data_IF_526478006246
#
_entry.id   IF_526478006246
#
_cell.length_a   1.000
_cell.length_b   1.000
_cell.length_c   1.000
_cell.angle_alpha   90.00
_cell.angle_beta   90.00
_cell.angle_gamma   90.00
#
_symmetry.space_group_name_H-M   'P 1'
#
loop_
_entity.id
_entity.type
_entity.pdbx_description
1 polymer ?
#
# COMPACT_ATOMS: atom_id res chain seq x y z
N UNK A 1 -1.35 12.99 -7.79
CA UNK A 1 0.71 12.96 -7.87
C UNK A 1 1.11 13.97 -6.94
N UNK A 2 2.27 13.34 -5.40
CA UNK A 2 2.60 14.78 -4.91
C UNK A 2 3.88 13.97 -4.78
N UNK A 3 5.01 14.87 -4.96
CA UNK A 3 6.29 15.18 -4.97
C UNK A 3 6.67 16.51 -4.70
N UNK A 4 8.32 16.67 -4.46
CA UNK A 4 8.92 17.94 -4.10
C UNK A 4 8.68 18.53 -2.56
N UNK A 5 8.57 19.49 -2.62
CA UNK A 5 8.25 19.95 -1.29
C UNK A 5 6.87 19.49 -0.56
N UNK A 6 5.78 19.10 -1.59
CA UNK A 6 4.24 19.19 -0.56
C UNK A 6 4.74 17.85 -0.24
N UNK A 7 5.19 16.74 -0.63
CA UNK A 7 5.49 15.41 -0.18
C UNK A 7 5.76 14.95 1.68
N UNK A 8 6.74 16.36 1.47
CA UNK A 8 7.44 16.33 2.95
C UNK A 8 6.35 16.47 4.19
N UNK A 9 6.10 17.89 3.53
CA UNK A 9 4.53 18.14 4.33
C UNK A 9 3.51 17.46 4.91
N UNK A 10 3.21 16.52 3.45
CA UNK A 10 2.26 15.27 2.96
C UNK A 10 2.45 14.41 4.53
N UNK A 11 3.60 13.67 4.17
CA UNK A 11 4.33 12.73 4.83
C UNK A 11 4.24 13.19 6.44
N UNK A 12 5.00 13.98 7.15
CA UNK A 12 5.10 14.39 8.59
C UNK A 12 3.32 13.94 8.44
N UNK A 13 2.26 14.99 8.20
CA UNK A 13 1.38 15.45 8.85
C UNK A 13 0.17 13.64 8.81
N UNK A 14 0.57 12.90 7.81
CA UNK A 14 -0.14 11.42 7.75
C UNK A 14 0.59 10.67 9.15
N UNK A 15 1.79 10.65 9.00
CA UNK A 15 2.52 10.02 10.12
C UNK A 15 1.92 10.24 11.41
N UNK A 16 2.39 11.59 11.65
CA UNK A 16 1.66 11.96 13.10
C UNK A 16 -0.41 11.96 13.20
N UNK A 17 -0.64 11.79 12.37
CA UNK A 17 -1.78 11.18 12.38
C UNK A 17 -2.05 10.00 12.56
N UNK A 18 -1.28 9.12 11.69
CA UNK A 18 -1.39 7.86 12.15
C UNK A 18 -0.88 6.98 13.89
N UNK A 19 0.12 7.92 14.08
CA UNK A 19 0.65 7.40 15.81
C UNK A 19 -0.30 7.76 16.26
N UNK A 20 -1.30 9.17 16.33
CA UNK A 20 -2.12 8.83 17.28
C UNK A 20 -3.42 8.13 17.73
N UNK A 21 -2.92 6.69 16.50
CA UNK A 21 -3.89 5.58 16.93
C UNK A 21 -5.65 5.83 16.35
N UNK A 22 -5.67 6.93 15.74
CA UNK A 22 -6.96 7.10 15.15
C UNK A 22 -7.45 6.37 14.64
N UNK A 23 -8.73 5.70 14.51
CA UNK A 23 -9.39 3.77 13.98
C UNK A 23 -9.72 4.56 12.73
N UNK A 24 -8.93 3.19 11.76
CA UNK A 24 -9.07 3.46 10.15
C UNK A 24 -10.33 3.38 10.10
N UNK A 25 -10.49 4.06 9.15
CA UNK A 25 -12.32 4.16 8.51
C UNK A 25 -11.99 4.58 6.93
N UNK A 26 -11.90 3.34 6.07
CA UNK A 26 -11.81 3.47 5.06
C UNK A 26 -12.67 3.80 4.28
N UNK A 27 -13.16 4.10 2.90
CA UNK A 27 -14.22 4.40 1.70
C UNK A 27 -14.49 3.03 1.45
N UNK A 28 -13.91 2.22 1.44
CA UNK A 28 -13.73 0.60 0.98
C UNK A 28 -13.38 -0.23 1.96
N UNK A 29 -14.18 -1.09 2.63
CA UNK A 29 -14.33 -1.95 3.46
C UNK A 29 -12.66 -2.73 3.49
N UNK A 30 -11.95 -2.86 4.52
CA UNK A 30 -11.00 -3.55 4.18
C UNK A 30 -11.30 -5.21 5.15
N UNK A 31 -10.88 -6.36 4.22
CA UNK A 31 -11.26 -7.56 4.51
C UNK A 31 -11.25 -7.63 5.89
N UNK A 32 -13.12 -8.34 6.71
CA UNK A 32 -12.74 -8.54 8.06
C UNK A 32 -11.82 -9.81 8.65
N UNK A 33 -11.14 -10.54 7.09
CA UNK A 33 -10.52 -11.92 8.07
C UNK A 33 -9.77 -12.27 6.46
N UNK A 34 -8.77 -12.67 7.05
CA UNK A 34 -8.08 -13.69 5.87
C UNK A 34 -8.08 -15.29 6.25
N UNK A 35 -8.88 -15.97 5.80
CA UNK A 35 -8.84 -17.57 5.60
C UNK A 35 -8.01 -18.22 4.51
N UNK A 36 -8.15 -19.79 4.75
CA UNK A 36 -7.08 -20.78 4.07
C UNK A 36 -5.74 -19.99 3.44
N UNK A 37 -5.71 -20.40 1.99
CA UNK A 37 -4.39 -19.80 1.28
C UNK A 37 -4.28 -18.57 1.54
N UNK A 38 -5.26 -17.71 1.70
CA UNK A 38 -4.81 -16.18 1.73
C UNK A 38 -4.56 -16.01 3.18
N UNK A 39 -4.98 -16.77 4.11
CA UNK A 39 -3.97 -16.42 5.82
C UNK A 39 -2.75 -17.10 5.55
N UNK A 40 -2.39 -18.04 4.98
CA UNK A 40 -1.31 -18.64 4.77
C UNK A 40 0.26 -17.44 3.99
N UNK A 41 -0.42 -17.28 2.63
CA UNK A 41 0.08 -16.43 2.01
C UNK A 41 0.25 -14.86 2.75
N UNK A 42 -1.12 -14.43 3.24
CA UNK A 42 -0.37 -13.44 4.20
C UNK A 42 0.55 -13.29 5.01
N UNK A 43 0.65 -14.60 6.03
CA UNK A 43 1.35 -14.88 7.02
C UNK A 43 3.19 -15.10 6.43
N UNK A 44 2.79 -16.15 5.08
CA UNK A 44 4.82 -16.05 4.68
C UNK A 44 5.21 -14.84 4.08
N UNK A 45 4.36 -14.01 3.35
CA UNK A 45 4.63 -12.49 3.06
C UNK A 45 5.18 -11.36 4.38
N UNK A 46 4.36 -11.96 5.70
CA UNK A 46 5.04 -11.24 6.23
C UNK A 46 6.27 -11.33 7.23
N UNK A 47 6.30 -13.06 7.73
CA UNK A 47 7.27 -13.58 7.89
C UNK A 47 8.62 -13.44 7.08
N UNK A 48 8.69 -13.08 5.72
CA UNK A 48 9.83 -12.69 5.27
C UNK A 48 10.07 -11.87 5.29
N UNK A 49 9.55 -10.47 5.34
CA UNK A 49 9.19 -9.17 5.76
C UNK A 49 10.08 -8.71 6.68
N UNK A 50 9.81 -9.51 7.91
CA UNK A 50 10.58 -9.60 9.02
C UNK A 50 11.72 -10.16 9.43
N UNK A 51 11.87 -11.16 8.55
CA UNK A 51 13.07 -11.57 8.37
C UNK A 51 13.81 -10.52 7.83
N UNK A 52 13.89 -10.37 6.37
CA UNK A 52 14.54 -9.98 6.27
C UNK A 52 15.08 -8.25 6.66
N UNK A 53 14.23 -7.53 7.58
CA UNK A 53 14.72 -6.53 8.44
C UNK A 53 15.19 -7.29 10.07
N UNK A 54 15.35 -8.38 10.10
CA UNK A 54 15.83 -9.05 11.50
C UNK A 54 15.26 -8.62 12.63
N UNK A 55 14.03 -8.32 12.30
CA UNK A 55 12.82 -8.24 13.12
C UNK A 55 12.15 -9.57 13.92
N UNK A 56 12.16 -9.76 15.07
CA UNK A 56 11.80 -11.28 15.69
C UNK A 56 10.27 -11.08 15.58
N UNK A 57 9.98 -12.51 15.56
CA UNK A 57 8.39 -12.58 16.05
C UNK A 57 8.08 -11.92 17.03
N UNK A 58 8.30 -11.48 18.23
CA UNK A 58 8.22 -11.24 19.67
C UNK A 58 8.68 -9.92 19.75
N UNK A 59 9.38 -9.30 19.23
CA UNK A 59 9.36 -8.20 18.79
C UNK A 59 8.47 -7.09 18.30
N UNK A 60 7.17 -7.03 18.93
CA UNK A 60 5.92 -6.70 18.24
C UNK A 60 6.29 -4.92 18.14
N UNK A 61 6.74 -4.19 19.15
CA UNK A 61 7.63 -2.31 18.97
C UNK A 61 7.83 -2.23 17.49
N UNK A 62 8.89 -3.00 16.98
CA UNK A 62 9.45 -3.01 15.40
C UNK A 62 8.96 -3.64 14.52
N UNK A 63 8.17 -4.52 14.62
CA UNK A 63 6.92 -4.38 14.12
C UNK A 63 5.57 -3.62 13.69
N UNK A 64 5.14 -2.87 14.67
CA UNK A 64 4.41 -1.70 14.86
C UNK A 64 5.05 -0.63 14.27
N UNK A 65 6.35 -0.34 14.70
CA UNK A 65 7.16 0.83 13.85
C UNK A 65 7.12 0.49 12.41
N UNK A 66 7.46 -0.66 11.63
CA UNK A 66 7.42 -0.92 10.30
C UNK A 66 6.24 -1.15 9.66
N UNK A 67 5.14 -1.23 10.24
CA UNK A 67 3.71 -0.99 10.15
C UNK A 67 3.60 0.32 9.46
N UNK A 68 3.74 1.37 10.56
CA UNK A 68 3.65 3.09 10.59
C UNK A 68 4.67 3.39 9.13
N UNK A 69 5.66 2.79 8.63
CA UNK A 69 6.81 3.69 7.87
C UNK A 69 5.66 3.61 6.25
N UNK A 70 4.55 2.97 6.29
CA UNK A 70 3.13 2.73 5.14
C UNK A 70 2.81 4.30 4.75
N UNK A 71 2.84 5.07 6.06
CA UNK A 71 2.28 5.95 6.35
C UNK A 71 3.51 7.65 5.79
N UNK A 72 5.17 6.93 6.11
CA UNK A 72 6.31 7.43 5.41
C UNK A 72 6.39 7.15 4.16
N UNK A 73 5.62 6.56 3.31
CA UNK A 73 6.21 6.11 2.17
C UNK A 73 7.47 5.50 2.11
N UNK A 74 7.92 5.13 2.69
CA UNK A 74 8.95 4.18 3.20
C UNK A 74 9.91 4.74 2.99
N UNK A 75 10.15 6.27 2.79
CA UNK A 75 11.22 7.01 2.15
C UNK A 75 10.72 7.46 1.00
N UNK A 76 10.05 6.63 -0.04
CA UNK A 76 9.84 7.18 -1.41
C UNK A 76 9.70 8.88 -1.22
N UNK A 77 10.05 9.40 -2.54
CA UNK A 77 10.09 10.89 -2.50
C UNK A 77 8.72 11.31 -3.87
N UNK A 78 8.29 10.18 -4.12
CA UNK A 78 7.02 10.63 -4.98
C UNK A 78 5.81 9.22 -4.03
N UNK A 79 4.04 9.84 -4.18
CA UNK A 79 3.30 9.46 -4.29
C UNK A 79 1.99 9.38 -5.03
N UNK A 80 1.66 8.36 -5.39
CA UNK A 80 0.58 8.51 -6.25
C UNK A 80 -0.64 8.13 -5.25
N UNK A 81 -1.71 9.23 -5.20
CA UNK A 81 -3.60 8.42 -4.14
C UNK A 81 -4.17 8.37 -5.65
N UNK A 82 -4.71 6.95 -5.24
CA UNK A 82 -6.06 6.49 -6.36
C UNK A 82 -6.94 6.59 -5.82
N UNK A 83 -8.07 7.43 -6.40
CA UNK A 83 -9.51 7.18 -6.41
C UNK A 83 -10.14 7.59 -7.08
N UNK A 84 -11.19 7.38 -6.82
CA UNK A 84 -12.96 6.95 -8.15
C UNK A 84 -14.25 7.82 -7.67
N UNK A 85 -14.49 8.34 -8.20
CA UNK A 85 -15.87 8.80 -7.92
C UNK A 85 -16.91 7.58 -6.91
N UNK A 86 -17.95 8.43 -6.62
CA UNK A 86 -18.32 7.42 -5.69
C UNK A 86 -19.34 7.01 -6.23
N UNK A 87 -19.70 7.25 -7.31
CA UNK A 87 -21.33 7.18 -7.80
C UNK A 87 -20.89 5.61 -9.18
N UNK A 88 -19.14 5.32 -9.14
CA UNK A 88 -18.85 4.55 -9.80
C UNK A 88 -19.25 2.94 -9.23
N UNK A 89 -19.49 3.23 -7.84
CA UNK A 89 -18.75 2.15 -6.80
C UNK A 89 -17.59 1.20 -6.40
N UNK A 90 -18.01 0.21 -6.67
CA UNK A 90 -17.24 -1.18 -7.22
C UNK A 90 -16.21 -1.58 -8.22
N UNK A 91 -17.40 -1.06 -9.18
CA UNK A 91 -16.55 -1.02 -10.81
C UNK A 91 -15.35 -0.07 -10.81
N UNK A 92 -15.40 1.21 -10.07
CA UNK A 92 -14.48 2.33 -10.77
C UNK A 92 -13.34 1.92 -9.25
N UNK A 93 -13.78 1.30 -8.24
CA UNK A 93 -12.22 0.57 -7.50
C UNK A 93 -11.46 -0.51 -8.37
N UNK A 94 -12.13 -1.71 -9.20
CA UNK A 94 -11.47 -2.50 -9.94
C UNK A 94 -10.91 -1.22 -11.13
N UNK A 95 -11.44 -0.91 -11.56
CA UNK A 95 -11.17 0.24 -13.09
C UNK A 95 -9.33 1.24 -12.16
N UNK A 96 -9.56 1.33 -10.88
CA UNK A 96 -8.48 1.98 -10.53
C UNK A 96 -6.99 0.49 -9.67
N UNK A 97 -7.99 -0.59 -9.32
CA UNK A 97 -6.66 -2.09 -9.60
C UNK A 97 -5.92 -2.11 -11.01
N UNK A 98 -6.81 -2.19 -12.27
CA UNK A 98 -6.54 -2.15 -13.31
C UNK A 98 -4.98 -0.91 -13.57
N UNK A 99 -5.77 0.37 -13.40
CA UNK A 99 -4.18 0.87 -13.54
C UNK A 99 -3.51 1.27 -12.59
N UNK A 100 -3.27 0.85 -11.48
CA UNK A 100 -2.64 0.47 -10.14
C UNK A 100 -1.44 -0.20 -11.02
N UNK A 101 -1.88 -1.49 -11.50
CA UNK A 101 -1.29 -2.54 -12.38
C UNK A 101 -0.27 -2.24 -13.72
N UNK A 102 -0.87 -1.53 -14.31
CA UNK A 102 -0.36 -0.38 -15.40
C UNK A 102 1.05 0.18 -15.09
N UNK A 103 0.71 1.06 -13.90
CA UNK A 103 1.34 2.18 -13.68
C UNK A 103 3.02 1.43 -12.66
N UNK A 104 2.48 0.27 -11.87
CA UNK A 104 3.76 -0.41 -11.50
C UNK A 104 4.81 -1.19 -12.91
N UNK A 105 3.78 -1.52 -13.37
CA UNK A 105 4.51 -2.28 -14.47
C UNK A 105 5.27 -1.39 -15.70
N UNK A 106 4.43 0.17 -15.83
CA UNK A 106 5.59 0.91 -16.55
C UNK A 106 6.57 1.60 -15.84
N UNK A 107 6.24 1.68 -14.51
CA UNK A 107 7.51 1.74 -13.24
C UNK A 107 8.47 1.61 -13.62
N UNK A 108 8.01 -0.16 -13.42
CA UNK A 108 9.46 -1.43 -13.68
C UNK A 108 10.30 -1.28 -14.82
N UNK A 109 9.24 -0.70 -16.11
CA UNK A 109 10.08 -1.14 -17.25
C UNK A 109 10.88 0.68 -16.92
N UNK A 110 11.12 1.59 -16.26
CA UNK A 110 11.53 2.32 -16.81
C UNK A 110 13.03 2.37 -15.70
N UNK A 111 12.56 1.49 -14.49
CA UNK A 111 13.50 1.35 -13.70
C UNK A 111 13.35 1.86 -12.15
N UNK A 112 12.14 2.23 -12.23
CA UNK A 112 11.21 2.95 -11.02
C UNK A 112 10.75 2.08 -10.19
N UNK A 113 11.31 1.48 -8.82
CA UNK A 113 10.82 1.05 -7.61
C UNK A 113 9.25 1.64 -7.16
N UNK A 114 8.32 0.75 -6.91
CA UNK A 114 7.01 1.21 -6.43
C UNK A 114 6.06 0.11 -6.06
N UNK A 115 5.67 0.65 -5.10
CA UNK A 115 4.51 0.03 -3.98
C UNK A 115 3.25 0.18 -3.97
N UNK A 116 2.00 -0.72 -4.04
CA UNK A 116 0.91 -0.07 -4.01
C UNK A 116 0.44 -0.26 -1.94
N UNK A 117 -0.10 0.55 -1.59
CA UNK A 117 -0.17 0.84 -0.35
C UNK A 117 -1.57 0.90 0.11
N UNK A 118 -2.42 -0.32 0.37
CA UNK A 118 -3.84 -0.16 0.61
C UNK A 118 -3.89 0.38 2.72
N UNK A 119 -2.59 0.73 2.90
CA UNK A 119 -2.08 0.91 4.21
C UNK A 119 -2.88 2.60 4.60
N UNK A 120 -2.86 2.92 3.39
CA UNK A 120 -3.46 4.55 3.15
C UNK A 120 -4.99 5.10 3.43
N UNK A 121 -5.34 3.87 2.65
CA UNK A 121 -6.97 4.14 2.56
C UNK A 121 -7.19 3.67 4.13
N UNK A 122 -6.67 3.96 5.07
CA UNK A 122 -7.24 3.86 6.46
C UNK A 122 -7.31 5.37 6.98
N UNK A 123 -7.44 6.39 6.25
CA UNK A 123 -7.34 7.56 6.44
C UNK A 123 -7.57 8.69 5.45
N UNK A 124 -9.17 8.37 4.54
CA UNK A 124 -9.42 9.07 3.46
C UNK A 124 -9.79 10.36 3.84
N UNK A 125 -10.72 10.52 4.68
CA UNK A 125 -10.81 11.89 5.37
C UNK A 125 -9.76 12.82 5.40
N UNK A 126 -9.18 12.54 5.95
CA UNK A 126 -7.35 13.17 6.28
C UNK A 126 -6.88 13.44 5.02
N UNK A 127 -6.65 12.32 3.90
CA UNK A 127 -5.88 12.90 3.09
C UNK A 127 -7.05 13.71 1.80
N UNK A 128 -8.68 13.72 1.61
CA UNK A 128 -9.57 14.48 1.46
C UNK A 128 -9.39 16.14 1.74
N UNK A 129 -9.26 16.54 3.11
CA UNK A 129 -8.72 17.73 3.65
C UNK A 129 -7.86 18.24 3.68
N UNK A 130 -6.48 17.24 3.44
CA UNK A 130 -4.95 17.65 3.38
C UNK A 130 -4.98 18.74 1.75
N UNK A 131 -5.71 17.38 0.53
CA UNK A 131 -6.09 18.18 -0.45
C UNK A 131 -6.74 18.86 -1.31
N UNK A 132 -7.76 19.16 -0.34
CA UNK A 132 -8.85 19.76 -0.55
C UNK A 132 -10.03 19.10 -1.67
N UNK A 133 -9.66 17.88 -2.17
CA UNK A 133 -10.73 16.87 -2.47
C UNK A 133 -12.04 16.77 -2.02
N UNK A 134 -12.75 16.51 -3.06
CA UNK A 134 -14.73 17.19 -2.57
C UNK A 134 -14.61 15.43 -2.07
N UNK A 135 -16.32 15.34 -1.47
CA UNK A 135 -16.28 14.39 -0.40
C UNK A 135 -17.03 13.11 -1.33
N UNK A 136 -17.10 13.09 -2.91
CA UNK A 136 -17.55 12.40 -3.69
C UNK A 136 -16.15 11.14 -3.75
N UNK A 137 -15.52 11.69 -3.86
CA UNK A 137 -13.86 10.80 -4.45
C UNK A 137 -13.36 10.26 -3.44
N UNK A 138 -13.49 8.76 -3.61
CA UNK A 138 -13.62 7.57 -2.21
C UNK A 138 -11.84 6.97 -2.74
N UNK A 139 -11.44 7.26 -1.75
CA UNK A 139 -9.69 6.44 -1.92
C UNK A 139 -10.00 5.16 -1.67
N UNK A 140 -8.90 4.84 -2.68
CA UNK A 140 -8.95 3.12 -2.61
C UNK A 140 -7.62 2.85 -2.39
N UNK A 141 -5.96 3.50 -3.01
CA UNK A 141 -4.54 3.06 -2.03
C UNK A 141 -3.96 4.60 -2.62
N UNK A 142 -3.13 4.43 -1.84
CA UNK A 142 -1.64 5.02 -2.71
C UNK A 142 -0.47 3.82 -3.23
N UNK A 143 0.07 4.76 -4.20
CA UNK A 143 1.40 4.03 -4.88
C UNK A 143 2.61 4.80 -4.67
N UNK A 144 3.14 4.48 -3.67
CA UNK A 144 4.68 5.39 -3.24
C UNK A 144 5.53 4.57 -4.23
N UNK A 145 6.26 5.71 -5.26
CA UNK A 145 7.87 5.66 -5.93
C UNK A 145 8.97 5.91 -6.09
N UNK A 146 9.94 5.93 -6.31
CA UNK A 146 11.16 6.41 -6.30
C UNK A 146 12.22 5.31 -6.87
N UNK A 147 13.46 5.55 -6.30
CA UNK A 147 14.77 4.81 -7.12
C UNK A 147 14.86 3.98 -5.88
N UNK A 148 14.56 2.32 -5.85
CA UNK A 148 14.99 1.29 -4.34
C UNK A 148 16.50 1.95 -3.84
N UNK A 149 16.50 1.97 -2.35
CA UNK A 149 17.92 0.92 -2.55
C UNK A 149 18.69 0.19 -2.56
N UNK A 150 19.52 -0.25 -3.60
CA UNK A 150 19.67 -1.81 -3.33
C UNK A 150 20.62 -2.64 -2.34
N UNK A 151 20.75 -1.44 -1.66
CA UNK A 151 21.67 -1.64 -0.21
C UNK A 151 20.68 -2.16 1.14
N UNK A 152 19.43 -1.43 1.36
CA UNK A 152 18.28 -1.75 2.08
C UNK A 152 18.07 -3.31 2.30
N UNK A 153 18.23 -3.64 3.53
CA UNK A 153 17.44 -5.25 3.82
C UNK A 153 16.34 -5.57 2.95
N UNK A 154 14.95 -4.77 2.89
CA UNK A 154 13.56 -5.13 2.51
C UNK A 154 13.81 -4.78 1.09
N UNK A 155 15.07 -5.02 0.32
CA UNK A 155 14.62 -5.11 -1.25
C UNK A 155 15.44 -6.50 -1.41
N UNK A 156 16.31 -7.43 -0.76
CA UNK A 156 17.28 -8.08 -0.68
C UNK A 156 16.36 -9.68 -1.19
N UNK A 157 14.60 -9.22 -1.16
CA UNK A 157 13.95 -10.81 -1.53
C UNK A 157 12.53 -10.41 -2.17
N UNK A 158 12.27 -11.55 -3.10
CA UNK A 158 10.80 -11.12 -3.52
C UNK A 158 9.87 -12.13 -2.65
N UNK A 159 7.97 -12.04 -2.78
CA UNK A 159 7.86 -12.39 -2.65
C UNK A 159 7.29 -13.77 -4.00
N UNK A 160 7.00 -15.42 -3.90
CA UNK A 160 6.28 -15.96 -4.43
C UNK A 160 4.99 -15.41 -4.94
N UNK A 161 4.97 -16.07 -5.90
CA UNK A 161 3.59 -15.82 -6.85
C UNK A 161 2.84 -17.40 -7.01
N UNK A 162 1.46 -17.56 -6.94
CA UNK A 162 1.23 -18.56 -6.81
C UNK A 162 1.29 -18.95 -8.77
N UNK A 163 1.25 -20.53 -8.64
CA UNK A 163 1.29 -21.11 -10.09
C UNK A 163 0.35 -20.80 -11.04
N UNK A 164 0.28 -21.22 -12.44
CA UNK A 164 -0.89 -21.28 -12.99
C UNK A 164 -2.15 -22.10 -12.56
N UNK A 165 -1.82 -23.30 -12.29
CA UNK A 165 -2.15 -24.48 -12.14
C UNK A 165 -2.94 -23.93 -10.23
N UNK A 166 -2.56 -23.24 -9.44
CA UNK A 166 -2.93 -22.78 -7.87
C UNK A 166 -3.73 -21.53 -8.06
N UNK A 167 -4.14 -21.11 -9.65
CA UNK A 167 -5.22 -19.35 -9.87
C UNK A 167 -5.82 -19.65 -10.96
N UNK A 168 -5.92 -20.92 -11.72
CA UNK A 168 -6.39 -20.75 -13.20
C UNK A 168 -7.33 -22.35 -12.81
N UNK A 169 -8.79 -22.38 -13.13
CA UNK A 169 -9.36 -23.75 -13.58
C UNK A 169 -9.20 -24.02 -14.66
N UNK A 170 -8.50 -25.09 -15.48
CA UNK A 170 -9.52 -25.10 -17.50
C UNK A 170 -10.48 -25.99 -16.88
N UNK A 171 -11.37 -25.74 -17.61
CA UNK A 171 -12.61 -26.54 -18.16
C UNK A 171 -12.50 -26.63 -19.56
N UNK A 172 -12.62 -28.98 -19.74
CA UNK A 172 -12.74 -29.17 -20.81
C UNK A 172 -13.70 -29.50 -21.22
#
# INVERSE_FOLDING_TARGET
LVGGAAIEGFRDRLYAHAVQGSPPKPDFPFPLRYEGVYRERRKVCGVQLYQALGISREDRASAAQQSLENFRFFGAPHVALITTEDELGVYGAVDCGLYVSNFMLAAQNLGVASIAQAALASYPDFIRDHFGLPPNRKFVCGISFGYADPAHPINSYRTARATEGESTTWIE
#
